data_IF_527621162748
#
_entry.id   IF_527621162748
#
_cell.length_a   1.000
_cell.length_b   1.000
_cell.length_c   1.000
_cell.angle_alpha   90.00
_cell.angle_beta   90.00
_cell.angle_gamma   90.00
#
_symmetry.space_group_name_H-M   'P 1'
#
loop_
_entity.id
_entity.type
_entity.pdbx_description
1 polymer ?
#
# COMPACT_ATOMS: atom_id res chain seq x y z
N UNK A 1 2.31 30.48 -4.84
CA UNK A 1 1.34 29.59 -5.26
C UNK A 1 1.77 28.71 -6.23
N UNK A 2 1.58 29.42 -7.93
CA UNK A 2 1.54 28.29 -8.63
C UNK A 2 2.69 27.74 -9.47
N UNK A 3 3.90 28.62 -9.10
CA UNK A 3 5.26 27.86 -9.12
C UNK A 3 5.53 26.42 -8.66
N UNK A 4 4.85 26.05 -7.49
CA UNK A 4 4.78 24.81 -7.16
C UNK A 4 3.64 23.51 -7.60
N UNK A 5 3.01 23.95 -8.10
CA UNK A 5 1.75 23.40 -8.90
C UNK A 5 2.61 21.61 -9.50
N UNK A 6 3.64 22.18 -9.78
CA UNK A 6 4.45 20.83 -10.85
C UNK A 6 4.69 19.98 -9.63
N UNK A 7 5.53 20.17 -8.59
CA UNK A 7 5.45 19.43 -7.18
C UNK A 7 4.10 18.73 -6.34
N UNK A 8 2.96 19.55 -6.62
CA UNK A 8 1.91 19.05 -6.10
C UNK A 8 1.17 18.37 -6.53
N UNK A 9 1.77 17.83 -7.87
CA UNK A 9 1.08 16.97 -9.48
C UNK A 9 1.50 15.81 -8.50
N UNK A 10 2.76 15.64 -8.25
CA UNK A 10 3.59 14.55 -7.79
C UNK A 10 2.99 13.65 -6.69
N UNK A 11 1.85 14.69 -5.72
CA UNK A 11 1.71 13.62 -4.36
C UNK A 11 0.74 13.00 -5.09
N UNK A 12 0.29 11.63 -4.16
CA UNK A 12 -0.63 10.80 -4.37
C UNK A 12 -1.48 10.69 -3.49
N UNK A 13 -2.32 11.81 -4.02
CA UNK A 13 -3.77 12.62 -3.04
C UNK A 13 -4.44 11.42 -3.01
N UNK A 14 -4.73 9.99 -3.29
CA UNK A 14 -5.17 8.93 -3.41
C UNK A 14 -4.94 8.40 -1.79
N UNK A 15 -3.84 8.09 -1.31
CA UNK A 15 -3.02 7.82 -0.32
C UNK A 15 -3.44 8.74 1.02
N UNK A 16 -3.46 10.19 0.61
CA UNK A 16 -3.37 10.67 1.67
C UNK A 16 -4.78 11.03 1.97
N UNK A 17 -5.94 11.17 1.30
CA UNK A 17 -7.60 10.69 1.49
C UNK A 17 -7.82 9.71 1.78
N UNK A 18 -7.51 8.82 2.48
CA UNK A 18 -7.66 7.25 2.64
C UNK A 18 -7.85 7.01 3.87
N UNK A 19 -8.38 8.10 4.96
CA UNK A 19 -9.65 8.06 5.72
C UNK A 19 -9.76 9.14 6.06
N UNK A 20 -11.05 9.12 6.46
CA UNK A 20 -12.23 10.80 6.81
C UNK A 20 -11.04 11.39 7.76
N UNK A 21 -10.63 11.69 8.98
CA UNK A 21 -9.74 12.18 9.32
C UNK A 21 -8.83 13.57 8.83
N UNK A 22 -7.85 12.47 7.49
CA UNK A 22 -6.67 12.91 6.78
C UNK A 22 -7.73 13.96 5.65
N UNK A 23 -8.61 13.39 5.25
CA UNK A 23 -9.50 13.99 4.10
C UNK A 23 -10.31 15.22 4.91
N UNK A 24 -10.77 15.00 5.98
CA UNK A 24 -11.26 16.64 6.64
C UNK A 24 -10.17 17.54 6.84
N UNK A 25 -8.85 16.95 7.21
CA UNK A 25 -7.39 18.10 7.30
C UNK A 25 -7.09 18.56 6.32
N UNK A 26 -6.81 17.86 4.62
CA UNK A 26 -6.76 18.49 3.41
C UNK A 26 -7.67 19.73 2.99
N UNK A 27 -8.66 19.05 3.22
CA UNK A 27 -9.84 19.76 2.89
C UNK A 27 -10.01 21.23 3.53
N UNK A 28 -9.53 21.32 5.47
CA UNK A 28 -9.90 21.95 5.70
C UNK A 28 -8.57 23.29 5.37
N UNK A 29 -7.20 22.44 5.29
CA UNK A 29 -5.76 23.35 4.79
C UNK A 29 -5.86 24.17 3.75
N UNK A 30 -7.10 24.01 2.90
CA UNK A 30 -7.38 24.87 1.61
C UNK A 30 -5.52 24.81 0.73
N UNK A 31 -4.71 24.02 0.54
CA UNK A 31 -3.92 23.97 0.01
C UNK A 31 -4.00 23.43 -0.99
N UNK A 32 -4.43 22.21 -1.13
CA UNK A 32 -5.02 21.71 -2.68
C UNK A 32 -6.28 22.13 -3.09
N UNK A 33 -6.19 22.35 -4.47
CA UNK A 33 -7.83 23.01 -5.11
C UNK A 33 -8.89 21.85 -4.91
N UNK A 34 -10.04 22.54 -4.71
CA UNK A 34 -11.49 21.13 -4.10
C UNK A 34 -11.84 20.28 -5.80
N UNK A 35 -11.42 20.89 -6.67
CA UNK A 35 -11.48 20.66 -7.95
C UNK A 35 -10.44 19.27 -8.36
N UNK A 36 -9.42 19.29 -7.40
CA UNK A 36 -8.07 17.83 -7.29
C UNK A 36 -8.88 17.24 -6.42
N UNK A 37 -9.24 17.53 -5.41
CA UNK A 37 -9.86 16.65 -4.14
C UNK A 37 -11.41 15.77 -5.24
N UNK A 38 -12.05 16.40 -5.22
CA UNK A 38 -13.05 15.85 -6.14
C UNK A 38 -12.67 14.69 -7.33
N UNK A 39 -11.96 15.51 -7.82
CA UNK A 39 -11.53 13.72 -9.04
C UNK A 39 -11.26 12.74 -8.13
N UNK A 40 -9.96 12.98 -7.33
CA UNK A 40 -9.86 11.73 -6.63
C UNK A 40 -10.76 10.67 -5.80
N UNK A 41 -11.71 11.71 -4.96
CA UNK A 41 -12.46 11.06 -4.25
C UNK A 41 -13.59 10.33 -5.10
N UNK A 42 -14.09 11.11 -6.71
CA UNK A 42 -15.07 10.53 -7.42
C UNK A 42 -13.88 9.30 -7.95
N UNK A 43 -12.80 8.89 -8.12
CA UNK A 43 -12.00 7.56 -8.37
C UNK A 43 -12.08 6.74 -6.83
N UNK A 44 -11.71 7.47 -5.89
CA UNK A 44 -11.89 6.67 -5.05
C UNK A 44 -12.94 5.65 -4.71
N UNK A 45 -14.00 5.99 -4.99
CA UNK A 45 -15.42 6.01 -4.97
C UNK A 45 -15.42 4.93 -6.13
N UNK A 46 -15.67 4.94 -7.23
CA UNK A 46 -15.44 3.84 -8.44
C UNK A 46 -14.65 2.87 -7.91
N UNK A 47 -13.23 2.91 -7.13
CA UNK A 47 -12.75 1.91 -7.13
C UNK A 47 -12.85 0.97 -5.80
N UNK A 48 -14.08 1.35 -5.07
CA UNK A 48 -14.64 1.23 -3.93
C UNK A 48 -15.82 0.32 -4.33
N UNK A 49 -16.48 0.61 -5.16
CA UNK A 49 -17.66 0.13 -5.82
C UNK A 49 -17.23 -1.31 -7.08
N UNK A 50 -15.82 -0.81 -8.31
CA UNK A 50 -15.53 -2.34 -8.63
C UNK A 50 -15.33 -3.20 -7.52
N UNK A 51 -14.42 -2.69 -6.09
CA UNK A 51 -13.72 -3.79 -5.42
C UNK A 51 -15.33 -4.24 -4.68
N UNK A 52 -16.21 -3.98 -4.60
CA UNK A 52 -17.40 -4.79 -4.16
C UNK A 52 -18.60 -5.35 -4.75
N UNK A 53 -18.63 -4.37 -5.83
CA UNK A 53 -19.50 -5.26 -6.87
C UNK A 53 -19.04 -5.73 -8.36
N UNK A 54 -17.74 -5.27 -9.00
CA UNK A 54 -17.08 -5.81 -10.29
C UNK A 54 -16.62 -6.76 -10.29
N UNK A 55 -16.28 -7.41 -8.54
CA UNK A 55 -14.91 -8.70 -8.70
C UNK A 55 -13.81 -8.17 -8.95
N UNK A 56 -13.54 -6.61 -8.87
CA UNK A 56 -12.23 -6.58 -8.47
C UNK A 56 -11.56 -7.18 -7.70
N UNK A 57 -10.93 -8.13 -7.90
CA UNK A 57 -10.22 -8.68 -6.76
C UNK A 57 -8.83 -8.10 -6.58
N UNK A 58 -8.27 -7.22 -7.73
CA UNK A 58 -7.30 -6.63 -7.51
C UNK A 58 -6.11 -7.27 -8.35
N UNK A 59 -5.04 -6.65 -8.58
CA UNK A 59 -3.92 -6.67 -9.52
C UNK A 59 -3.76 -8.60 -9.85
N UNK A 60 -4.01 -9.08 -11.08
CA UNK A 60 -3.49 -10.25 -11.53
C UNK A 60 -1.97 -10.06 -12.11
N UNK A 61 -1.38 -9.16 -12.97
CA UNK A 61 -0.42 -9.48 -13.38
C UNK A 61 0.74 -8.53 -12.91
N UNK A 62 1.81 -8.83 -12.85
CA UNK A 62 3.10 -7.71 -12.42
C UNK A 62 3.17 -6.63 -13.90
N UNK A 63 2.59 -5.57 -13.31
CA UNK A 63 3.12 -4.29 -14.26
C UNK A 63 4.10 -3.56 -13.39
N UNK A 64 5.65 -3.19 -13.55
CA UNK A 64 6.02 -2.32 -12.63
C UNK A 64 5.67 -1.68 -12.48
N UNK A 65 6.21 -0.74 -13.84
CA UNK A 65 5.42 0.64 -14.34
C UNK A 65 4.37 1.56 -13.75
N UNK A 66 3.09 0.44 -13.42
CA UNK A 66 2.19 0.97 -12.92
C UNK A 66 2.13 0.31 -10.98
N UNK A 67 2.75 -0.40 -10.62
CA UNK A 67 3.30 -0.10 -9.10
C UNK A 67 3.63 0.77 -8.63
N UNK A 68 5.21 0.92 -9.64
CA UNK A 68 6.14 2.67 -9.16
C UNK A 68 5.09 3.90 -9.58
N UNK A 69 3.95 3.54 -10.56
CA UNK A 69 3.38 5.29 -10.20
C UNK A 69 2.36 5.35 -9.63
N UNK A 70 1.66 4.17 -9.33
CA UNK A 70 0.36 4.13 -8.25
C UNK A 70 0.49 3.38 -6.98
N UNK A 71 1.50 2.91 -6.60
CA UNK A 71 1.06 2.32 -5.10
C UNK A 71 1.13 3.08 -3.78
N UNK A 72 0.47 2.64 -3.19
CA UNK A 72 0.65 3.28 -1.47
C UNK A 72 2.11 3.16 -1.29
N UNK A 73 2.76 4.28 -0.86
CA UNK A 73 3.83 4.10 -0.64
C UNK A 73 4.55 4.31 1.02
N UNK A 74 5.05 2.92 1.39
CA UNK A 74 5.04 2.76 2.85
C UNK A 74 6.62 2.42 3.65
N UNK A 75 6.73 2.66 5.10
CA UNK A 75 7.87 2.58 5.61
C UNK A 75 7.55 2.46 6.84
N UNK A 76 9.11 1.59 7.41
CA UNK A 76 8.69 1.36 8.94
C UNK A 76 10.36 1.66 9.49
N UNK A 77 11.03 1.83 10.57
CA UNK A 77 12.10 1.45 11.06
C UNK A 77 11.92 0.51 12.05
N UNK A 78 12.69 -0.37 11.76
CA UNK A 78 13.17 -1.78 13.04
C UNK A 78 14.73 -0.98 13.73
N UNK A 79 14.49 -0.93 15.17
CA UNK A 79 15.73 -0.20 15.78
C UNK A 79 16.19 -1.23 15.93
N UNK A 80 15.63 -2.32 16.35
CA UNK A 80 16.63 -3.81 17.01
C UNK A 80 15.86 -4.85 16.70
N UNK A 81 16.29 -5.66 16.47
CA UNK A 81 15.88 -7.15 16.80
C UNK A 81 14.73 -7.61 17.78
N UNK A 82 13.23 -8.20 17.46
CA UNK A 82 12.50 -8.43 17.99
C UNK A 82 11.17 -8.94 17.17
N UNK A 83 10.17 -9.08 18.07
CA UNK A 83 8.97 -9.39 17.56
C UNK A 83 7.90 -7.72 17.30
N UNK A 84 7.25 -7.33 16.05
CA UNK A 84 6.84 -6.42 15.41
C UNK A 84 5.95 -6.98 14.27
N UNK A 85 4.19 -6.03 14.88
CA UNK A 85 3.13 -6.58 13.63
C UNK A 85 3.01 -5.00 13.74
N UNK A 86 2.46 -4.74 12.56
CA UNK A 86 2.39 -3.33 12.21
C UNK A 86 1.22 -3.10 11.29
N UNK A 87 0.45 -2.46 11.34
CA UNK A 87 -0.24 -2.20 9.35
C UNK A 87 0.01 -0.06 9.05
N UNK A 88 -0.03 -0.30 8.10
CA UNK A 88 -0.16 1.62 8.01
C UNK A 88 -1.47 1.45 7.28
N UNK A 89 -2.57 2.68 8.57
CA UNK A 89 -3.55 2.89 8.13
C UNK A 89 -4.45 3.57 7.16
N UNK A 90 -5.48 3.20 6.93
CA UNK A 90 -6.17 3.33 5.64
C UNK A 90 -7.37 2.71 5.17
N UNK A 91 -8.50 3.04 4.66
CA UNK A 91 -9.57 2.34 3.83
C UNK A 91 -9.20 1.20 3.34
N UNK A 92 -8.18 1.55 2.05
CA UNK A 92 -7.50 0.33 0.98
C UNK A 92 -8.53 -0.68 0.92
N UNK A 93 -9.83 -0.36 0.29
CA UNK A 93 -11.09 -1.07 -0.14
C UNK A 93 -11.25 -2.32 0.63
N UNK A 94 -11.45 -2.08 1.75
CA UNK A 94 -11.60 -3.39 2.69
C UNK A 94 -10.23 -4.41 3.12
N UNK A 95 -8.90 -3.78 2.63
CA UNK A 95 -7.88 -4.56 2.20
C UNK A 95 -7.25 -4.70 3.50
N UNK A 96 -7.39 -4.63 4.74
CA UNK A 96 -6.70 -4.79 6.34
C UNK A 96 -5.40 -5.51 5.90
N UNK A 97 -4.20 -5.21 5.33
CA UNK A 97 -2.96 -5.87 5.22
C UNK A 97 -1.91 -5.61 7.17
N UNK A 98 -1.87 -6.97 7.73
CA UNK A 98 -0.93 -6.54 8.86
C UNK A 98 0.35 -7.26 8.59
N UNK A 99 1.21 -6.79 8.35
CA UNK A 99 2.89 -6.74 8.23
C UNK A 99 3.41 -7.14 9.68
N UNK A 100 3.86 -8.68 9.85
CA UNK A 100 4.73 -9.24 11.07
C UNK A 100 6.24 -9.09 10.71
N UNK A 101 6.85 -8.61 11.21
CA UNK A 101 8.29 -9.29 11.57
C UNK A 101 8.54 -10.16 12.56
N UNK A 102 8.84 -11.36 12.33
CA UNK A 102 9.27 -12.32 14.03
C UNK A 102 10.22 -13.17 13.04
N UNK A 103 11.41 -14.01 14.00
CA UNK A 103 12.28 -14.74 13.44
C UNK A 103 12.62 -14.24 12.52
N UNK A 104 12.98 -13.02 11.92
CA UNK A 104 13.82 -12.89 10.42
C UNK A 104 12.82 -13.16 9.11
N UNK A 105 11.30 -13.33 9.40
CA UNK A 105 10.55 -13.36 7.94
C UNK A 105 9.89 -12.21 8.43
N UNK A 106 9.67 -11.68 7.62
CA UNK A 106 8.72 -10.71 7.12
C UNK A 106 7.30 -11.92 6.41
N UNK A 107 6.03 -11.54 7.03
CA UNK A 107 5.03 -11.97 6.77
C UNK A 107 3.81 -10.97 6.58
N UNK A 108 2.59 -11.62 5.81
CA UNK A 108 1.68 -10.67 5.39
C UNK A 108 0.38 -11.18 5.78
N UNK A 109 -0.56 -10.68 6.35
CA UNK A 109 -1.55 -11.40 6.24
C UNK A 109 -3.13 -10.63 6.26
N UNK A 110 -3.90 -10.96 5.69
CA UNK A 110 -5.02 -10.27 5.19
C UNK A 110 -6.06 -10.27 6.79
N UNK A 111 -6.19 -9.21 7.13
CA UNK A 111 -6.72 -9.60 8.93
C UNK A 111 -8.46 -9.28 8.74
N UNK A 112 -9.18 -10.21 8.62
CA UNK A 112 -10.67 -9.75 8.32
C UNK A 112 -11.78 -10.11 9.45
N UNK A 113 -11.52 -11.11 9.90
CA UNK A 113 -12.05 -12.00 11.52
C UNK A 113 -12.62 -11.09 12.68
N UNK A 114 -11.17 -10.78 12.62
CA UNK A 114 -11.10 -10.03 14.19
C UNK A 114 -11.46 -8.00 13.99
N UNK A 115 -12.22 -7.56 12.99
CA UNK A 115 -12.43 -5.91 12.83
C UNK A 115 -13.86 -5.75 13.78
N UNK A 116 -13.79 -4.72 14.60
CA UNK A 116 -14.68 -4.41 15.32
C UNK A 116 -15.65 -3.87 14.08
N UNK A 117 -15.82 -3.69 13.19
CA UNK A 117 -16.53 -3.13 12.22
C UNK A 117 -16.45 -4.08 11.07
N UNK A 118 -17.34 -4.86 10.72
CA UNK A 118 -17.51 -6.06 9.74
C UNK A 118 -17.53 -5.03 8.26
N UNK A 119 -18.58 -3.94 8.25
CA UNK A 119 -18.44 -3.13 6.89
C UNK A 119 -17.27 -2.40 6.62
N UNK A 120 -16.06 -2.71 7.50
CA UNK A 120 -14.62 -2.44 7.14
C UNK A 120 -13.62 -3.03 6.53
N UNK A 121 -13.90 -4.40 6.39
CA UNK A 121 -12.81 -4.83 5.63
C UNK A 121 -13.61 -5.59 4.34
N UNK A 122 -13.41 -5.72 3.19
CA UNK A 122 -13.73 -6.84 1.85
C UNK A 122 -14.29 -8.07 2.15
N UNK A 123 -15.28 -8.27 1.74
CA UNK A 123 -16.17 -9.43 2.19
C UNK A 123 -15.53 -10.78 0.88
N UNK A 124 -15.08 -10.10 -0.57
CA UNK A 124 -14.67 -11.51 -1.24
C UNK A 124 -13.70 -12.60 -0.61
N UNK A 125 -13.68 -13.63 -0.60
CA UNK A 125 -13.01 -14.73 -0.14
C UNK A 125 -11.79 -14.57 -0.68
N UNK A 126 -11.37 -14.58 -1.48
CA UNK A 126 -9.57 -14.00 -2.17
C UNK A 126 -9.76 -12.54 -2.85
N UNK A 127 -7.94 -12.00 -1.89
CA UNK A 127 -7.89 -10.37 -2.73
C UNK A 127 -6.36 -10.40 -3.28
N UNK A 128 -6.33 -9.59 -4.48
CA UNK A 128 -5.12 -9.76 -4.99
C UNK A 128 -4.38 -8.73 -4.05
N UNK A 129 -2.97 -8.52 -3.99
CA UNK A 129 -2.00 -7.47 -3.78
C UNK A 129 -0.65 -7.09 -4.64
N UNK A 130 -0.53 -6.44 -5.18
CA UNK A 130 1.04 -6.52 -5.85
C UNK A 130 1.88 -5.42 -5.62
N UNK A 131 2.77 -6.22 -5.00
CA UNK A 131 3.74 -5.55 -4.03
C UNK A 131 5.10 -5.29 -4.23
N UNK A 132 6.01 -4.34 -3.74
CA UNK A 132 7.47 -4.27 -3.82
C UNK A 132 8.00 -4.02 -2.04
N UNK A 133 8.28 -4.96 -1.78
CA UNK A 133 9.11 -4.88 -0.34
C UNK A 133 11.06 -5.09 -0.30
N UNK A 134 11.01 -4.20 0.17
CA UNK A 134 12.69 -3.44 0.06
C UNK A 134 12.85 -2.90 1.73
N UNK A 135 14.52 -4.16 1.79
CA UNK A 135 15.01 -3.76 3.16
C UNK A 135 16.17 -3.04 2.59
N UNK A 136 16.26 -2.01 4.20
CA UNK A 136 18.17 -1.22 3.89
C UNK A 136 18.81 -1.89 5.37
N UNK A 137 19.44 -1.58 5.71
CA UNK A 137 20.24 -1.58 6.74
C UNK A 137 22.16 -0.07 6.71
N UNK A 138 21.44 0.53 7.63
CA UNK A 138 22.94 1.71 6.95
C UNK A 138 23.78 1.87 8.42
N UNK A 139 25.17 2.29 7.89
CA UNK A 139 26.18 2.60 9.11
C UNK A 139 25.24 4.04 9.30
N UNK A 140 26.39 4.22 10.99
CA UNK A 140 25.82 5.53 11.53
C UNK A 140 26.35 6.63 10.62
N UNK A 141 27.22 6.62 9.33
CA UNK A 141 27.35 7.72 8.56
C UNK A 141 26.52 7.61 7.31
N UNK A 142 25.51 7.02 7.29
CA UNK A 142 24.12 6.86 6.08
C UNK A 142 24.88 6.08 5.18
N UNK A 143 25.95 5.19 4.80
CA UNK A 143 26.71 4.28 4.24
C UNK A 143 25.22 3.35 4.09
N UNK A 144 25.03 2.55 3.18
CA UNK A 144 24.44 1.34 2.90
C UNK A 144 25.58 0.07 3.28
N UNK A 145 24.66 -0.71 4.46
CA UNK A 145 25.57 -1.97 5.08
C UNK A 145 25.19 -3.09 4.17
N UNK A 146 23.41 -3.51 3.94
CA UNK A 146 23.14 -4.40 3.74
C UNK A 146 21.95 -4.03 2.81
N UNK A 147 21.34 -4.31 1.87
CA UNK A 147 20.22 -4.24 1.10
C UNK A 147 19.21 -6.26 0.51
N UNK A 148 17.95 -5.97 0.92
CA UNK A 148 17.10 -7.09 0.55
C UNK A 148 15.89 -6.31 -0.62
N UNK A 149 15.44 -7.10 -1.82
CA UNK A 149 13.91 -6.79 -1.99
C UNK A 149 13.56 -8.33 -2.56
N UNK A 150 12.23 -8.16 -2.22
CA UNK A 150 11.16 -9.30 -2.88
C UNK A 150 11.34 -9.09 -4.24
N UNK A 151 11.71 -8.04 -5.05
CA UNK A 151 11.39 -7.63 -6.28
C UNK A 151 9.94 -7.45 -6.19
N UNK A 152 9.25 -7.11 -7.21
CA UNK A 152 7.73 -6.75 -7.74
C UNK A 152 6.99 -8.46 -7.65
N UNK A 153 5.86 -8.23 -6.67
CA UNK A 153 5.34 -9.80 -6.64
C UNK A 153 3.98 -9.49 -6.45
N UNK A 154 2.98 -10.57 -7.19
CA UNK A 154 1.46 -10.52 -6.38
C UNK A 154 1.10 -11.59 -6.19
N UNK A 155 0.21 -11.42 -4.41
CA UNK A 155 -0.04 -11.88 -3.50
C UNK A 155 -1.41 -12.41 -3.52
N UNK A 156 -1.67 -13.45 -3.74
CA UNK A 156 -3.23 -13.82 -3.05
C UNK A 156 -3.16 -14.38 -2.07
N UNK A 157 -4.34 -13.65 -0.66
CA UNK A 157 -4.89 -13.55 0.04
C UNK A 157 -6.07 -14.18 0.33
N UNK A 158 -5.86 -15.52 0.98
CA UNK A 158 -7.54 -15.29 1.72
C UNK A 158 -8.29 -14.68 2.41
N UNK A 159 -9.16 -14.61 3.59
CA UNK A 159 -9.26 -14.16 4.84
C UNK A 159 -8.43 -14.97 6.21
N UNK A 160 -8.06 -14.17 6.39
CA UNK A 160 -7.14 -14.06 7.39
C UNK A 160 -5.70 -15.21 7.52
N UNK A 161 -5.39 -15.33 6.10
CA UNK A 161 -4.30 -15.83 5.53
C UNK A 161 -3.14 -15.65 5.90
N UNK A 162 -2.10 -16.10 6.20
CA UNK A 162 -0.22 -15.60 6.50
C UNK A 162 0.67 -15.95 5.37
N UNK A 163 1.33 -15.13 5.11
CA UNK A 163 2.37 -16.08 4.35
C UNK A 163 3.45 -15.01 4.04
N UNK A 164 4.37 -16.01 4.41
CA UNK A 164 5.73 -15.27 4.46
C UNK A 164 6.35 -14.78 3.45
N UNK A 165 6.37 -13.20 3.00
CA UNK A 165 7.02 -12.52 1.47
C UNK A 165 8.38 -12.29 1.74
N UNK A 166 9.02 -12.79 2.89
CA UNK A 166 10.69 -12.64 2.56
C UNK A 166 11.10 -13.60 4.08
N UNK A 167 12.12 -13.97 3.73
CA UNK A 167 13.29 -14.70 4.93
C UNK A 167 14.60 -13.86 4.63
N UNK A 168 14.64 -13.23 6.01
CA UNK A 168 16.12 -12.49 6.09
C UNK A 168 16.92 -13.36 6.68
N UNK A 169 17.92 -13.87 6.05
CA UNK A 169 18.82 -14.40 6.47
C UNK A 169 19.80 -13.56 7.10
N UNK A 170 19.62 -14.18 8.60
CA UNK A 170 20.52 -14.35 9.88
C UNK A 170 21.75 -13.66 9.96
N UNK A 171 22.25 -13.77 9.43
CA UNK A 171 24.01 -13.55 9.14
C UNK A 171 24.57 -12.21 8.81
N UNK A 172 23.39 -11.47 8.22
CA UNK A 172 23.36 -10.06 7.49
C UNK A 172 22.90 -9.17 8.20
N UNK A 173 21.95 -9.67 8.99
CA UNK A 173 21.17 -8.72 9.42
C UNK A 173 21.53 -7.67 10.44
N UNK A 174 22.05 -6.18 9.94
CA UNK A 174 22.29 -4.86 10.64
C UNK A 174 20.41 -4.05 11.35
N UNK A 175 20.96 -3.79 12.44
CA UNK A 175 19.98 -2.83 13.18
C UNK A 175 20.17 -0.89 13.31
N UNK A 176 19.51 0.04 12.73
CA UNK A 176 18.15 -0.36 12.59
C UNK A 176 17.55 -0.82 11.26
N UNK A 177 17.17 -0.99 11.17
CA UNK A 177 16.04 -2.16 9.83
C UNK A 177 15.53 -0.81 9.08
N UNK A 178 15.39 -0.94 7.76
CA UNK A 178 14.14 0.11 7.30
C UNK A 178 13.48 -0.92 6.31
N UNK A 179 12.37 -0.39 6.31
CA UNK A 179 11.59 -1.57 5.78
C UNK A 179 10.62 -0.59 4.98
N UNK A 180 10.65 -0.74 3.65
CA UNK A 180 10.10 -0.31 2.20
C UNK A 180 9.06 -0.80 1.36
N UNK A 181 7.76 -0.27 1.67
CA UNK A 181 6.74 -1.44 0.79
C UNK A 181 5.94 -0.20 -0.20
N UNK A 182 6.02 -0.82 -1.54
CA UNK A 182 4.56 -0.38 -2.42
C UNK A 182 3.50 -0.93 -2.09
N UNK A 183 2.66 -0.68 -1.99
CA UNK A 183 1.50 -1.60 -2.40
C UNK A 183 -0.06 -1.29 -3.56
N UNK A 184 -0.43 -2.00 -4.20
CA UNK A 184 -1.46 -2.03 -5.00
C UNK A 184 -2.63 -2.80 -4.72
N UNK A 185 -3.55 -2.46 -4.18
CA UNK A 185 -4.90 -3.01 -3.98
C UNK A 185 -6.50 -3.10 -4.39
N UNK A 186 -6.27 -2.43 -5.93
CA UNK A 186 -7.17 -2.22 -6.85
C UNK A 186 -6.59 -2.36 -8.37
N UNK A 187 -7.01 -2.96 -9.20
CA UNK A 187 -6.54 -3.07 -10.47
C UNK A 187 -6.98 -2.02 -11.17
N UNK A 188 -6.18 -1.42 -12.03
CA UNK A 188 -5.79 -0.22 -12.65
C UNK A 188 -7.24 0.19 -13.78
N UNK A 189 -7.92 1.01 -13.34
CA UNK A 189 -9.30 1.30 -14.74
C UNK A 189 -8.78 0.70 -16.12
N UNK A 190 -9.76 -0.32 -16.63
CA UNK A 190 -9.45 -0.39 -18.36
C UNK A 190 -9.36 0.68 -19.04
N UNK A 191 -8.58 1.47 -19.43
CA UNK A 191 -8.56 2.42 -20.48
C UNK A 191 -9.63 2.12 -21.60
N UNK A 192 -10.37 2.31 -21.22
CA UNK A 192 -11.56 2.69 -22.58
C UNK A 192 -10.49 2.52 -23.75
N UNK A 193 -10.50 1.72 -24.43
CA UNK A 193 -10.16 1.79 -25.82
C UNK A 193 -11.44 2.54 -26.26
N UNK A 194 -10.66 3.62 -26.99
CA UNK A 194 -11.62 4.74 -27.30
C UNK A 194 -13.35 4.08 -28.32
N UNK A 195 -14.52 3.93 -27.64
CA UNK A 195 -15.08 3.68 -28.17
C UNK A 195 -15.28 4.22 -29.82
N UNK A 196 -14.93 3.12 -30.83
CA UNK A 196 -14.42 3.25 -32.21
C UNK A 196 -15.61 4.00 -32.78
N UNK A 197 -15.68 4.87 -33.46
CA UNK A 197 -16.34 5.90 -34.32
C UNK A 197 -17.64 5.11 -34.81
#
# INVERSE_FOLDING_TARGET
GYVFIPVFKYLRLQYIVSDLASARIIERDSLIPADWLFSVYKQQWFAMLRAEQDNDIGPQEINKEEVEANSMRCGRKLAKDGDYCWRWTGFNFGFDLLVTYTNRYIIFKRNTLNQPCSGSVSLQPRRNIAFRLRLASFHSSGKLICSRTAGYQVLTLEKDQEQVVMNLDSRLLVFPLYICCNFLYTSPEKRRENDGQ
#
